data_IF_585653656083
#
_entry.id   IF_585653656083
#
_cell.length_a   1.000
_cell.length_b   1.000
_cell.length_c   1.000
_cell.angle_alpha   90.00
_cell.angle_beta   90.00
_cell.angle_gamma   90.00
#
_symmetry.space_group_name_H-M   'P 1'
#
loop_
_entity.id
_entity.type
_entity.pdbx_description
1 polymer ?
#
# COMPACT_ATOMS: atom_id res chain seq x y z
N UNK A 1 -30.44 -20.45 -23.03
CA UNK A 1 -30.43 -19.84 -21.70
C UNK A 1 -29.20 -19.50 -21.29
N UNK A 2 -29.04 -17.82 -21.77
CA UNK A 2 -27.85 -17.33 -20.82
C UNK A 2 -27.64 -16.90 -19.88
N UNK A 3 -28.10 -17.14 -18.87
CA UNK A 3 -28.17 -17.10 -17.23
C UNK A 3 -27.04 -18.27 -16.62
N UNK A 4 -27.00 -19.24 -17.52
CA UNK A 4 -26.15 -20.31 -16.89
C UNK A 4 -24.44 -20.27 -17.02
N UNK A 5 -24.66 -19.62 -18.75
CA UNK A 5 -23.51 -19.21 -19.10
C UNK A 5 -22.51 -18.05 -18.42
N UNK A 6 -23.70 -16.87 -17.85
CA UNK A 6 -23.48 -16.22 -16.88
C UNK A 6 -22.22 -16.12 -16.06
N UNK A 7 -22.96 -16.89 -14.69
CA UNK A 7 -22.94 -17.60 -13.63
C UNK A 7 -21.16 -18.48 -13.86
N UNK A 8 -21.36 -19.40 -14.84
CA UNK A 8 -20.02 -19.86 -14.71
C UNK A 8 -18.51 -19.36 -15.58
N UNK A 9 -19.23 -17.83 -15.92
CA UNK A 9 -18.11 -16.66 -16.31
C UNK A 9 -17.63 -16.53 -15.18
N UNK A 10 -18.36 -15.95 -14.33
CA UNK A 10 -17.95 -15.21 -13.12
C UNK A 10 -17.27 -15.94 -11.79
N UNK A 11 -17.69 -17.21 -11.77
CA UNK A 11 -16.73 -18.21 -11.19
C UNK A 11 -15.52 -18.71 -11.75
N UNK A 12 -15.23 -18.60 -12.92
CA UNK A 12 -14.08 -18.77 -13.36
C UNK A 12 -13.35 -17.44 -12.98
N UNK A 13 -13.93 -16.48 -13.77
CA UNK A 13 -12.65 -15.32 -13.53
C UNK A 13 -12.66 -14.97 -12.03
N UNK A 14 -13.60 -15.38 -10.67
CA UNK A 14 -13.62 -15.24 -9.30
C UNK A 14 -12.20 -16.55 -9.00
N UNK A 15 -12.31 -17.38 -9.69
CA UNK A 15 -11.04 -18.75 -9.24
C UNK A 15 -9.67 -18.05 -9.78
N UNK A 16 -9.40 -17.57 -10.99
CA UNK A 16 -8.65 -16.74 -11.72
C UNK A 16 -7.81 -15.56 -11.19
N UNK A 17 -8.67 -14.70 -10.52
CA UNK A 17 -8.34 -13.79 -9.66
C UNK A 17 -7.75 -13.97 -8.08
N UNK A 18 -8.78 -15.23 -7.24
CA UNK A 18 -8.01 -15.89 -6.30
C UNK A 18 -6.91 -16.41 -6.82
N UNK A 19 -6.50 -17.25 -7.57
CA UNK A 19 -5.16 -17.63 -7.95
C UNK A 19 -4.03 -16.53 -7.69
N UNK A 20 -4.29 -15.72 -8.76
CA UNK A 20 -3.47 -14.41 -8.54
C UNK A 20 -3.29 -14.04 -7.10
N UNK A 21 -4.63 -13.78 -6.71
CA UNK A 21 -4.31 -12.91 -5.20
C UNK A 21 -3.49 -14.21 -4.41
N UNK A 22 -3.42 -15.42 -4.16
CA UNK A 22 -2.59 -16.03 -3.33
C UNK A 22 -1.60 -15.91 -4.09
N UNK A 23 -1.06 -16.06 -4.98
CA UNK A 23 0.30 -16.04 -5.84
C UNK A 23 0.99 -14.71 -5.31
N UNK A 24 0.42 -13.52 -5.49
CA UNK A 24 0.88 -12.15 -4.87
C UNK A 24 1.06 -12.67 -3.53
N UNK A 25 0.58 -12.91 -2.38
CA UNK A 25 0.44 -13.35 -1.01
C UNK A 25 1.72 -13.62 -0.79
N UNK A 26 1.77 -14.51 -1.53
CA UNK A 26 2.82 -16.26 -1.50
C UNK A 26 4.50 -15.88 -2.02
N UNK A 27 4.12 -14.41 -2.75
CA UNK A 27 5.20 -14.00 -3.55
C UNK A 27 6.15 -13.27 -2.50
N UNK A 28 6.99 -14.22 -1.82
CA UNK A 28 7.93 -13.56 -0.91
C UNK A 28 8.77 -11.98 -2.03
N UNK A 29 8.61 -10.90 -1.06
CA UNK A 29 9.20 -9.79 -2.01
C UNK A 29 10.89 -10.35 -1.81
N UNK A 30 11.58 -10.58 -2.27
CA UNK A 30 12.78 -10.33 -2.78
C UNK A 30 13.63 -9.14 -2.53
N UNK A 31 13.33 -8.67 -1.37
CA UNK A 31 13.55 -7.34 -0.59
C UNK A 31 14.83 -8.24 0.23
N UNK A 32 16.09 -8.45 -0.31
CA UNK A 32 16.92 -9.33 0.68
C UNK A 32 16.86 -9.07 2.11
N UNK A 33 16.23 -9.11 2.86
CA UNK A 33 16.06 -9.36 3.98
C UNK A 33 16.00 -10.83 4.51
N UNK A 34 16.69 -11.63 4.94
CA UNK A 34 16.92 -12.79 5.41
C UNK A 34 16.12 -12.85 7.12
N UNK A 35 15.98 -13.91 7.28
CA UNK A 35 15.26 -14.44 8.82
C UNK A 35 15.33 -13.39 9.79
N UNK A 36 14.54 -12.52 10.52
CA UNK A 36 14.94 -12.39 11.56
C UNK A 36 15.14 -13.33 12.92
N UNK A 37 15.52 -13.76 12.72
CA UNK A 37 14.90 -15.29 14.14
C UNK A 37 16.76 -15.95 14.78
N UNK A 38 17.84 -15.14 14.24
CA UNK A 38 19.04 -15.84 14.80
C UNK A 38 20.47 -14.24 14.85
N UNK A 39 19.64 -13.03 14.98
CA UNK A 39 20.88 -12.21 14.94
C UNK A 39 20.38 -11.58 16.07
N UNK A 40 18.88 -11.24 16.98
CA UNK A 40 18.45 -10.42 18.06
C UNK A 40 18.45 -11.19 19.34
N UNK A 41 18.63 -12.17 19.25
CA UNK A 41 19.18 -13.52 20.76
C UNK A 41 20.22 -13.16 21.09
N UNK A 42 21.35 -13.24 20.32
CA UNK A 42 22.78 -13.21 20.33
C UNK A 42 23.06 -12.00 21.01
N UNK A 43 22.78 -11.23 20.09
CA UNK A 43 23.20 -9.72 20.71
C UNK A 43 22.01 -9.07 21.95
N UNK A 44 20.81 -9.58 22.26
CA UNK A 44 20.30 -9.42 23.71
C UNK A 44 21.05 -9.92 24.48
N UNK A 45 21.46 -11.03 24.78
CA UNK A 45 22.06 -12.22 25.60
C UNK A 45 23.59 -11.64 26.04
N UNK A 46 24.12 -11.07 24.74
CA UNK A 46 25.41 -9.91 25.13
C UNK A 46 25.38 -9.02 25.86
N UNK A 47 24.39 -8.25 25.64
CA UNK A 47 23.99 -6.75 25.90
C UNK A 47 23.46 -7.23 27.54
N UNK A 48 22.47 -7.79 28.05
CA UNK A 48 22.21 -8.43 29.58
C UNK A 48 23.12 -8.83 30.32
N UNK A 49 24.56 -9.87 30.05
CA UNK A 49 25.53 -9.62 30.54
C UNK A 49 26.36 -8.52 31.15
N UNK A 50 26.55 -7.47 30.02
CA UNK A 50 27.37 -6.68 30.44
C UNK A 50 27.02 -5.83 31.80
N UNK A 51 25.84 -5.57 31.76
CA UNK A 51 24.93 -4.78 32.08
C UNK A 51 25.16 -5.05 34.46
N UNK A 52 25.51 -6.24 34.59
CA UNK A 52 25.26 -6.67 35.78
C UNK A 52 26.21 -6.26 36.66
N UNK A 53 27.44 -5.51 36.16
CA UNK A 53 28.42 -5.15 37.17
C UNK A 53 28.19 -3.75 37.67
N UNK A 54 26.72 -3.15 38.16
CA UNK A 54 25.89 -2.22 38.27
C UNK A 54 26.64 -1.44 39.38
N UNK A 55 27.49 -0.99 40.30
CA UNK A 55 28.20 -0.53 40.92
C UNK A 55 28.69 0.82 40.83
N UNK A 56 28.91 1.32 39.41
CA UNK A 56 29.62 2.69 39.16
C UNK A 56 29.19 3.63 38.21
N UNK A 57 27.88 3.45 37.56
CA UNK A 57 27.32 4.53 36.72
C UNK A 57 26.13 4.89 36.90
N UNK A 58 25.78 6.52 37.10
CA UNK A 58 24.27 6.66 36.50
C UNK A 58 24.53 6.75 34.79
N UNK A 59 23.30 6.72 34.71
CA UNK A 59 22.71 6.55 33.07
C UNK A 59 23.56 7.73 32.34
N UNK A 60 24.43 7.98 32.11
CA UNK A 60 25.13 8.76 30.75
C UNK A 60 24.67 7.47 29.46
N UNK A 61 23.05 8.10 29.51
CA UNK A 61 22.87 7.92 27.54
C UNK A 61 23.72 8.50 27.08
N UNK A 62 24.59 6.92 26.56
CA UNK A 62 25.38 7.03 25.58
C UNK A 62 25.17 7.18 24.21
N UNK A 63 25.30 8.09 24.07
CA UNK A 63 25.20 8.76 22.77
C UNK A 63 25.38 7.69 21.30
N UNK A 64 26.24 6.74 21.39
CA UNK A 64 26.53 5.57 21.06
C UNK A 64 25.15 4.47 21.04
N UNK A 65 24.56 4.48 22.00
CA UNK A 65 23.08 3.64 22.43
C UNK A 65 22.28 4.37 21.36
N UNK A 66 22.28 5.94 21.54
CA UNK A 66 21.05 6.97 20.43
C UNK A 66 21.67 6.52 19.13
N UNK A 67 23.17 6.12 18.50
CA UNK A 67 23.56 6.14 17.52
C UNK A 67 22.27 5.03 16.49
N UNK A 68 22.12 4.08 16.73
CA UNK A 68 21.11 3.01 16.42
C UNK A 68 19.53 3.22 16.36
N UNK A 69 18.91 4.18 17.20
CA UNK A 69 17.79 5.20 16.97
C UNK A 69 17.84 6.21 15.99
N UNK A 70 18.67 5.72 14.72
CA UNK A 70 18.23 6.29 13.56
C UNK A 70 17.25 6.12 12.81
N UNK A 71 16.28 7.85 12.39
CA UNK A 71 16.64 8.52 12.60
C UNK A 71 14.65 9.44 12.22
N UNK A 72 14.16 9.08 12.36
CA UNK A 72 12.88 9.94 11.76
C UNK A 72 13.25 11.71 11.30
N UNK A 73 13.55 11.38 9.97
CA UNK A 73 14.26 12.62 9.57
C UNK A 73 13.29 12.87 8.53
N UNK A 74 13.09 14.48 8.27
CA UNK A 74 12.74 15.38 6.64
C UNK A 74 12.47 14.37 6.11
N UNK A 75 13.20 13.71 5.27
CA UNK A 75 13.34 12.89 4.78
C UNK A 75 12.51 11.66 4.42
N UNK A 76 12.48 10.76 5.96
CA UNK A 76 11.59 9.63 6.32
C UNK A 76 10.40 10.07 5.93
N UNK A 77 9.93 11.63 6.78
CA UNK A 77 8.40 11.86 6.85
C UNK A 77 8.26 12.23 5.52
N UNK A 78 9.16 12.50 4.34
CA UNK A 78 8.77 12.83 3.28
C UNK A 78 8.14 11.96 2.53
N UNK A 79 9.37 10.63 2.27
CA UNK A 79 8.85 9.42 1.83
C UNK A 79 7.41 8.88 2.20
N UNK A 80 7.20 8.69 3.39
CA UNK A 80 6.20 8.31 4.30
C UNK A 80 4.69 9.23 3.74
N UNK A 81 4.94 10.52 4.05
CA UNK A 81 4.00 11.32 3.42
C UNK A 81 3.42 10.89 1.56
N UNK A 82 4.80 10.94 1.03
CA UNK A 82 4.37 10.76 -0.22
C UNK A 82 3.60 9.19 -0.39
N UNK A 83 3.86 8.23 0.34
CA UNK A 83 3.59 6.74 0.26
C UNK A 83 1.94 6.97 0.57
N UNK A 84 1.42 7.90 1.57
CA UNK A 84 0.38 8.23 2.09
C UNK A 84 -0.81 8.85 1.06
N UNK A 85 0.09 10.08 0.23
CA UNK A 85 -0.75 10.80 -0.83
C UNK A 85 -0.91 9.39 -1.74
N UNK A 86 -0.12 8.37 -2.47
CA UNK A 86 0.02 7.88 -3.50
C UNK A 86 -1.35 7.05 -2.75
N UNK A 87 -1.82 6.40 -1.50
CA UNK A 87 -2.23 5.19 -1.14
C UNK A 87 -3.89 5.97 -1.07
N UNK A 88 -4.03 7.01 -0.42
CA UNK A 88 -4.85 7.80 -0.79
C UNK A 88 -5.41 7.93 -2.33
N UNK A 89 -4.81 8.61 -3.05
CA UNK A 89 -5.30 8.86 -4.00
C UNK A 89 -5.68 7.48 -5.09
N UNK A 90 -5.23 6.10 -4.76
CA UNK A 90 -5.73 4.51 -5.02
C UNK A 90 -6.83 4.21 -4.06
N UNK A 91 -7.08 4.43 -3.28
CA UNK A 91 -8.30 4.53 -1.54
C UNK A 91 -9.57 5.46 -3.02
N UNK A 92 -9.27 6.34 -3.11
CA UNK A 92 -10.00 7.56 -3.75
C UNK A 92 -10.84 6.79 -5.15
N UNK A 93 -10.04 5.93 -6.14
CA UNK A 93 -10.37 5.51 -7.34
C UNK A 93 -11.18 4.43 -7.00
N UNK A 94 -10.84 3.51 -6.16
CA UNK A 94 -11.36 2.42 -5.70
C UNK A 94 -12.88 2.50 -4.83
N UNK A 95 -12.72 3.94 -4.52
CA UNK A 95 -14.30 4.35 -3.33
C UNK A 95 -15.31 4.54 -4.63
N UNK A 96 -14.57 5.69 -5.74
CA UNK A 96 -15.72 6.43 -6.49
C UNK A 96 -15.88 5.60 -7.67
N UNK A 97 -15.38 4.23 -7.71
CA UNK A 97 -15.87 3.91 -9.21
C UNK A 97 -16.21 2.55 -8.71
N UNK A 98 -16.11 1.90 -7.33
CA UNK A 98 -16.44 0.59 -6.99
C UNK A 98 -16.56 0.67 -5.88
N UNK A 99 -17.64 1.82 -5.02
CA UNK A 99 -17.76 1.14 -3.50
C UNK A 99 -18.87 0.33 -3.50
N UNK A 100 -19.99 0.34 -4.42
CA UNK A 100 -20.87 -0.42 -4.19
C UNK A 100 -20.56 -1.92 -4.63
N UNK A 101 -19.71 -2.21 -5.31
CA UNK A 101 -19.20 -3.35 -5.91
C UNK A 101 -18.53 -4.27 -4.72
N UNK A 102 -18.22 -5.96 -4.85
CA UNK A 102 -18.18 -6.87 -4.47
C UNK A 102 -16.59 -6.61 -4.11
N UNK A 103 -15.78 -7.19 -3.16
CA UNK A 103 -14.75 -6.68 -2.84
C UNK A 103 -13.87 -7.25 -4.19
N UNK A 104 -13.77 -8.10 -4.90
CA UNK A 104 -12.98 -8.17 -6.14
C UNK A 104 -13.94 -7.51 -7.01
N UNK A 105 -14.82 -6.86 -7.28
CA UNK A 105 -15.05 -5.62 -7.87
C UNK A 105 -13.91 -4.21 -7.79
N UNK A 106 -13.85 -4.12 -6.28
CA UNK A 106 -12.83 -2.90 -6.26
C UNK A 106 -11.57 -2.94 -6.21
N UNK A 107 -11.21 -4.93 -5.75
CA UNK A 107 -9.75 -4.79 -6.24
C UNK A 107 -9.17 -5.10 -7.69
N UNK A 108 -10.37 -5.03 -8.58
CA UNK A 108 -10.30 -5.32 -9.76
C UNK A 108 -9.52 -3.89 -10.88
N UNK A 109 -10.60 -2.07 -9.97
CA UNK A 109 -10.15 -1.45 -10.25
C UNK A 109 -8.91 -0.98 -9.55
N UNK A 110 -8.25 -1.38 -8.22
CA UNK A 110 -7.11 -1.19 -7.65
C UNK A 110 -5.71 -1.71 -8.59
N UNK A 111 -6.25 -3.00 -9.60
CA UNK A 111 -5.57 -3.61 -10.58
C UNK A 111 -5.37 -2.89 -11.41
N UNK A 112 -6.66 -2.39 -12.63
CA UNK A 112 -6.60 -1.58 -13.32
C UNK A 112 -5.23 -0.44 -13.54
N UNK A 113 -5.60 0.17 -11.86
CA UNK A 113 -4.60 1.58 -11.74
C UNK A 113 -3.15 0.98 -11.77
N UNK A 114 -2.94 -0.11 -11.12
CA UNK A 114 -1.66 -0.69 -10.89
C UNK A 114 -0.82 -1.08 -12.15
N UNK A 115 -2.07 -1.70 -13.20
CA UNK A 115 -1.52 -1.92 -14.54
C UNK A 115 -0.93 -1.30 -15.53
N UNK A 116 -1.43 -0.02 -15.09
CA UNK A 116 -0.93 1.73 -15.50
C UNK A 116 -0.14 2.08 -15.08
N UNK A 117 0.34 2.49 -13.58
CA UNK A 117 1.75 2.52 -13.35
C UNK A 117 2.61 1.60 -13.34
N UNK A 118 2.62 0.70 -14.09
CA UNK A 118 3.51 -0.60 -14.32
C UNK A 118 3.75 -0.58 -15.94
N UNK A 119 3.30 0.09 -16.74
CA UNK A 119 3.37 0.53 -18.22
C UNK A 119 3.75 1.97 -18.69
N UNK A 120 4.60 1.62 -19.50
CA UNK A 120 5.80 2.82 -20.04
C UNK A 120 4.85 3.91 -20.45
N UNK A 121 3.88 3.41 -21.09
CA UNK A 121 2.83 4.71 -22.13
C UNK A 121 2.24 5.28 -20.69
N UNK A 122 2.03 5.22 -19.59
CA UNK A 122 1.07 5.82 -18.47
C UNK A 122 2.30 6.44 -17.14
N UNK A 123 1.95 7.78 -16.65
CA UNK A 123 2.53 7.57 -15.58
C UNK A 123 2.70 6.53 -14.64
N UNK A 124 3.91 7.03 -13.88
CA UNK A 124 4.59 5.81 -13.24
C UNK A 124 4.09 6.30 -11.43
N UNK A 125 2.70 7.05 -10.85
CA UNK A 125 2.68 6.89 -9.76
C UNK A 125 1.03 6.90 -9.76
N UNK A 126 0.66 6.40 -8.20
CA UNK A 126 -0.85 6.03 -8.43
C UNK A 126 -1.64 7.23 -8.62
N UNK A 127 -1.29 8.81 -7.63
CA UNK A 127 -2.03 10.03 -8.02
C UNK A 127 -2.05 10.60 -9.69
N UNK A 128 -0.42 10.52 -10.67
CA UNK A 128 -0.73 10.40 -11.71
C UNK A 128 -1.78 10.15 -12.62
N UNK A 129 -1.59 8.93 -12.55
CA UNK A 129 -2.46 7.83 -13.20
C UNK A 129 -4.05 8.56 -13.18
N UNK A 130 -4.58 8.31 -11.76
CA UNK A 130 -5.87 8.40 -11.07
C UNK A 130 -6.44 10.18 -11.21
N UNK A 131 -5.44 11.13 -11.63
CA UNK A 131 -5.90 12.44 -11.79
C UNK A 131 -5.37 13.01 -13.22
N UNK A 132 -5.16 11.67 -14.18
CA UNK A 132 -4.74 11.93 -15.18
C UNK A 132 -5.67 12.44 -16.52
N UNK A 133 -5.59 13.58 -17.02
CA UNK A 133 -6.54 14.40 -17.81
C UNK A 133 -7.73 15.49 -16.78
N UNK A 134 -7.58 15.34 -15.77
CA UNK A 134 -8.30 16.15 -14.95
C UNK A 134 -8.54 17.40 -15.44
N UNK A 135 -7.18 17.91 -15.60
CA UNK A 135 -7.31 19.46 -15.87
C UNK A 135 -7.53 19.83 -17.68
N UNK A 136 -7.74 18.72 -18.53
CA UNK A 136 -7.97 18.47 -19.77
C UNK A 136 -9.38 18.93 -20.14
N UNK A 137 -9.54 19.75 -21.31
CA UNK A 137 -11.27 19.50 -22.17
C UNK A 137 -11.82 18.23 -23.04
N UNK A 138 -10.80 17.84 -22.69
CA UNK A 138 -10.64 16.30 -23.99
C UNK A 138 -11.12 15.13 -22.79
N UNK A 139 -11.63 15.04 -21.82
CA UNK A 139 -12.18 14.18 -21.17
C UNK A 139 -10.88 13.35 -20.03
N UNK A 140 -11.59 13.09 -19.24
CA UNK A 140 -10.61 12.70 -17.59
C UNK A 140 -10.51 10.54 -17.56
N UNK A 141 -9.64 10.47 -17.39
CA UNK A 141 -9.27 8.77 -17.12
C UNK A 141 -10.01 8.62 -16.20
N UNK A 142 -10.91 8.93 -15.32
CA UNK A 142 -11.38 8.70 -14.11
C UNK A 142 -13.05 9.52 -14.02
N UNK A 143 -13.97 9.54 -14.05
CA UNK A 143 -14.96 10.50 -14.76
C UNK A 143 -14.82 10.96 -12.97
N UNK A 144 -14.71 10.82 -12.18
CA UNK A 144 -15.14 11.25 -10.50
C UNK A 144 -13.96 12.53 -10.67
N UNK A 145 -12.59 12.43 -11.22
CA UNK A 145 -12.00 13.65 -10.93
C UNK A 145 -12.59 15.02 -12.00
N UNK A 146 -13.46 15.12 -12.28
CA UNK A 146 -14.32 15.76 -13.27
C UNK A 146 -15.63 16.23 -13.42
N UNK A 147 -16.37 15.47 -13.08
CA UNK A 147 -17.89 15.38 -12.80
C UNK A 147 -18.48 15.95 -11.25
N UNK A 148 -17.37 16.77 -10.81
CA UNK A 148 -17.38 16.92 -9.24
C UNK A 148 -17.64 16.10 -7.97
N UNK A 149 -17.47 15.00 -8.43
CA UNK A 149 -17.76 13.77 -7.14
C UNK A 149 -16.29 14.10 -5.96
N UNK A 150 -15.68 14.82 -6.22
CA UNK A 150 -14.28 15.60 -5.30
C UNK A 150 -15.28 16.27 -4.29
N UNK A 151 -16.48 16.82 -4.60
CA UNK A 151 -16.74 18.14 -3.74
C UNK A 151 -17.74 17.31 -2.28
N UNK A 152 -17.21 15.80 -2.48
CA UNK A 152 -18.08 15.21 -1.47
C UNK A 152 -17.05 14.22 -1.33
N UNK A 153 -16.86 14.55 0.50
CA UNK A 153 -15.35 13.96 0.92
C UNK A 153 -15.97 12.43 1.35
N UNK A 154 -15.70 10.94 0.92
CA UNK A 154 -15.26 9.54 1.22
C UNK A 154 -16.14 9.75 2.35
N UNK A 155 -17.55 8.74 2.69
CA UNK A 155 -17.79 8.70 3.77
C UNK A 155 -18.53 7.28 4.30
N UNK A 156 -18.80 6.74 5.55
CA UNK A 156 -19.73 5.86 5.61
C UNK A 156 -18.56 4.08 5.54
N UNK A 157 -19.09 3.31 5.74
CA UNK A 157 -18.67 1.89 6.11
C UNK A 157 -17.88 1.66 4.69
N UNK A 158 -18.32 2.45 3.98
CA UNK A 158 -17.29 1.49 1.81
C UNK A 158 -16.04 2.99 2.38
N UNK A 159 -15.89 3.41 2.55
CA UNK A 159 -14.50 4.26 3.08
C UNK A 159 -13.49 3.53 4.29
N UNK A 160 -14.12 3.49 5.31
CA UNK A 160 -14.15 2.91 6.18
C UNK A 160 -12.94 1.29 6.25
N UNK A 161 -13.09 0.69 5.51
CA UNK A 161 -12.92 -0.75 5.33
C UNK A 161 -11.82 -1.28 4.48
#
# INVERSE_FOLDING_TARGET
MPFVQKRAQTQRDTADWRERAIAFQTAEPDVGFGPIEAGWRGQAELVVAQNLDAEKSAPALDRAALRDVQSFTAVHYRAAKKRADERDCLAEAIYYEARGESRLGQLAVADVVRNRVNNPNFPSTFCEVVYQGSERSTGCQFTFTCDGSLAREPRGEAWRR
#
